data_IF_922682315616
#
_entry.id   IF_922682315616
#
_cell.length_a   1.000
_cell.length_b   1.000
_cell.length_c   1.000
_cell.angle_alpha   90.00
_cell.angle_beta   90.00
_cell.angle_gamma   90.00
#
_symmetry.space_group_name_H-M   'P 1'
#
loop_
_entity.id
_entity.type
_entity.pdbx_description
1 polymer ?
#
# COMPACT_ATOMS: atom_id res chain seq x y z
N UNK A 1 -32.28 -34.95 44.13
CA UNK A 1 -32.17 -33.53 43.91
C UNK A 1 -32.49 -33.17 42.77
N UNK A 2 -33.55 -32.23 43.09
CA UNK A 2 -34.29 -31.28 42.08
C UNK A 2 -33.74 -30.75 41.21
N UNK A 3 -33.49 -30.97 39.59
CA UNK A 3 -32.89 -29.87 38.77
C UNK A 3 -33.98 -29.06 38.63
N UNK A 4 -33.73 -27.66 39.53
CA UNK A 4 -34.90 -26.71 39.10
C UNK A 4 -33.50 -25.98 38.20
N UNK A 5 -34.23 -24.87 37.80
CA UNK A 5 -34.15 -24.08 36.80
C UNK A 5 -32.73 -23.06 37.10
N UNK A 6 -32.10 -23.05 37.28
CA UNK A 6 -30.86 -21.99 37.70
C UNK A 6 -31.21 -20.68 37.26
N UNK A 7 -31.46 -19.79 38.19
CA UNK A 7 -31.36 -18.33 38.26
C UNK A 7 -30.77 -17.22 38.11
N UNK A 8 -29.12 -17.68 38.30
CA UNK A 8 -28.08 -17.09 37.87
C UNK A 8 -27.28 -17.85 36.58
N UNK A 9 -26.97 -16.84 35.84
CA UNK A 9 -26.31 -17.76 34.69
C UNK A 9 -24.70 -17.44 34.29
N UNK A 10 -23.74 -18.23 34.70
CA UNK A 10 -22.29 -18.09 34.85
C UNK A 10 -21.44 -18.78 33.77
N UNK A 11 -20.41 -18.65 33.03
CA UNK A 11 -19.63 -18.97 32.57
C UNK A 11 -19.06 -20.59 33.11
N UNK A 12 -19.05 -21.62 32.65
CA UNK A 12 -18.27 -22.40 33.31
C UNK A 12 -18.84 -23.37 34.80
N UNK A 13 -20.01 -22.91 35.05
CA UNK A 13 -21.12 -23.53 36.40
C UNK A 13 -21.44 -24.89 35.69
N UNK A 14 -21.49 -25.72 36.58
CA UNK A 14 -21.68 -27.16 36.14
C UNK A 14 -22.52 -27.67 37.20
N UNK A 15 -22.83 -27.42 38.29
CA UNK A 15 -24.15 -27.83 39.17
C UNK A 15 -24.67 -27.18 40.21
N UNK A 16 -26.06 -26.90 40.18
CA UNK A 16 -26.87 -25.71 41.09
C UNK A 16 -28.21 -26.72 42.15
N UNK A 17 -27.99 -25.93 43.14
CA UNK A 17 -29.04 -26.01 44.61
C UNK A 17 -29.48 -25.01 44.97
N UNK A 18 -30.75 -24.80 44.80
CA UNK A 18 -31.60 -23.93 44.94
C UNK A 18 -32.15 -24.08 46.47
N UNK A 19 -31.81 -23.06 47.66
CA UNK A 19 -32.65 -22.91 48.98
C UNK A 19 -32.94 -21.51 48.88
N UNK A 20 -34.44 -21.61 48.85
CA UNK A 20 -35.20 -20.30 49.54
C UNK A 20 -35.30 -19.81 50.99
N UNK A 21 -34.71 -19.35 51.25
CA UNK A 21 -35.59 -18.77 53.03
C UNK A 21 -36.64 -17.48 52.97
N UNK A 22 -36.98 -17.13 54.23
CA UNK A 22 -38.58 -16.34 54.46
C UNK A 22 -37.93 -14.94 53.74
N UNK A 23 -36.98 -14.56 53.42
CA UNK A 23 -36.13 -13.30 53.16
C UNK A 23 -34.90 -13.45 52.08
N UNK A 24 -34.23 -14.06 51.79
CA UNK A 24 -33.41 -14.65 50.55
C UNK A 24 -33.78 -15.16 49.41
N UNK A 25 -33.30 -15.57 48.36
CA UNK A 25 -32.50 -16.77 47.41
C UNK A 25 -31.71 -16.89 47.64
N UNK A 26 -31.47 -18.30 47.81
CA UNK A 26 -29.81 -18.80 48.07
C UNK A 26 -29.68 -19.66 46.88
N UNK A 27 -28.60 -19.62 45.93
CA UNK A 27 -28.10 -21.01 45.28
C UNK A 27 -26.70 -21.61 45.69
N UNK A 28 -26.76 -22.12 45.59
CA UNK A 28 -25.15 -22.72 45.65
C UNK A 28 -24.74 -23.60 44.61
N UNK A 29 -23.87 -22.81 43.93
CA UNK A 29 -23.16 -23.08 42.68
C UNK A 29 -21.91 -23.69 42.93
N UNK A 30 -22.04 -24.81 41.62
CA UNK A 30 -20.24 -25.36 41.67
C UNK A 30 -19.47 -24.98 40.45
N UNK A 31 -18.28 -24.55 40.38
CA UNK A 31 -17.30 -24.18 39.51
C UNK A 31 -16.22 -24.93 39.05
N UNK A 32 -15.64 -24.98 37.89
CA UNK A 32 -14.04 -25.03 37.64
C UNK A 32 -13.43 -24.26 37.85
N UNK A 33 -12.20 -23.64 38.42
CA UNK A 33 -11.27 -22.80 38.18
C UNK A 33 -9.66 -23.44 38.54
N UNK A 34 -9.16 -23.11 37.68
CA UNK A 34 -7.45 -23.43 37.66
C UNK A 34 -7.29 -25.16 38.36
N UNK A 35 -8.40 -26.19 37.62
CA UNK A 35 -8.08 -27.48 37.79
C UNK A 35 -9.03 -28.06 39.25
N UNK A 36 -9.30 -26.61 40.34
CA UNK A 36 -9.78 -26.96 41.28
C UNK A 36 -11.72 -26.87 41.22
N UNK A 37 -12.20 -27.58 42.18
CA UNK A 37 -13.83 -27.60 41.88
C UNK A 37 -14.11 -26.72 43.29
N UNK A 38 -15.01 -25.90 43.50
CA UNK A 38 -15.43 -24.72 44.39
C UNK A 38 -17.11 -24.98 44.42
N UNK A 39 -17.45 -24.62 45.57
CA UNK A 39 -19.20 -24.46 46.16
C UNK A 39 -19.03 -23.12 46.07
N UNK A 40 -19.62 -22.54 45.49
CA UNK A 40 -19.97 -21.27 46.27
C UNK A 40 -21.95 -21.05 46.53
N UNK A 41 -21.98 -20.30 47.83
CA UNK A 41 -22.68 -20.23 47.95
C UNK A 41 -23.13 -18.56 47.87
N UNK A 42 -24.30 -18.77 46.98
CA UNK A 42 -24.76 -16.90 46.31
C UNK A 42 -26.38 -16.94 47.16
N UNK A 43 -26.27 -15.45 47.45
CA UNK A 43 -27.70 -15.15 47.69
C UNK A 43 -28.19 -13.42 47.38
N UNK A 44 -29.21 -13.52 46.77
CA UNK A 44 -30.02 -12.88 46.61
C UNK A 44 -31.21 -11.83 47.21
N UNK A 45 -31.49 -11.08 47.83
CA UNK A 45 -32.80 -10.60 48.76
C UNK A 45 -33.94 -10.74 47.87
N UNK A 46 -35.27 -10.90 48.49
CA UNK A 46 -36.14 -11.60 47.47
C UNK A 46 -36.75 -9.99 47.43
N UNK A 47 -36.36 -8.79 48.33
CA UNK A 47 -37.21 -7.64 47.94
C UNK A 47 -36.61 -6.85 46.91
N UNK A 48 -35.44 -7.50 46.37
CA UNK A 48 -34.38 -6.74 45.25
C UNK A 48 -34.18 -8.33 43.86
N UNK A 49 -35.52 -8.15 43.47
CA UNK A 49 -34.82 -9.54 42.26
C UNK A 49 -34.16 -8.98 41.44
N UNK A 50 -34.21 -7.88 41.15
CA UNK A 50 -33.82 -6.92 40.04
C UNK A 50 -31.69 -6.86 39.89
N UNK A 51 -31.72 -7.45 41.71
CA UNK A 51 -29.72 -7.06 41.72
C UNK A 51 -29.44 -8.26 41.43
N UNK A 52 -28.30 -8.25 41.02
CA UNK A 52 -27.37 -9.99 40.88
C UNK A 52 -27.40 -10.33 42.21
N UNK A 53 -27.08 -11.52 42.10
CA UNK A 53 -27.21 -12.21 43.02
C UNK A 53 -25.71 -12.12 43.61
N UNK A 54 -25.09 -12.23 45.33
CA UNK A 54 -23.76 -11.43 46.49
C UNK A 54 -23.20 -13.01 46.65
N UNK A 55 -21.65 -12.94 46.14
CA UNK A 55 -21.01 -14.50 47.22
C UNK A 55 -20.87 -14.50 48.66
N UNK A 56 -21.81 -15.32 49.58
CA UNK A 56 -21.88 -15.05 50.75
C UNK A 56 -20.66 -15.98 51.16
N UNK A 57 -20.34 -17.28 50.32
CA UNK A 57 -19.20 -18.17 51.25
C UNK A 57 -18.94 -18.80 49.80
N UNK A 58 -17.48 -19.53 49.91
CA UNK A 58 -16.78 -20.30 49.38
C UNK A 58 -16.15 -21.48 49.60
N UNK A 59 -16.58 -22.70 49.32
CA UNK A 59 -16.17 -23.95 49.95
C UNK A 59 -15.24 -24.63 48.75
N UNK A 60 -14.58 -25.66 49.63
CA UNK A 60 -14.12 -26.61 48.43
C UNK A 60 -15.03 -27.88 47.55
N UNK A 61 -14.18 -29.04 47.24
CA UNK A 61 -15.02 -29.84 46.83
C UNK A 61 -15.64 -31.01 47.70
N UNK A 62 -14.81 -30.83 49.21
CA UNK A 62 -15.01 -31.70 50.50
C UNK A 62 -15.97 -31.14 51.56
N UNK A 63 -16.19 -29.23 51.01
CA UNK A 63 -17.21 -28.90 51.72
C UNK A 63 -16.81 -27.90 52.72
N UNK A 64 -15.12 -27.77 52.79
CA UNK A 64 -14.73 -27.11 53.95
C UNK A 64 -14.46 -25.55 53.45
N UNK A 65 -14.37 -24.34 54.25
CA UNK A 65 -15.01 -23.57 53.62
C UNK A 65 -13.72 -22.32 53.76
N UNK A 66 -13.04 -21.97 51.93
CA UNK A 66 -12.05 -21.17 52.00
C UNK A 66 -12.20 -19.67 52.01
N UNK A 67 -13.47 -19.03 52.30
CA UNK A 67 -13.51 -17.74 52.07
C UNK A 67 -14.96 -17.42 52.40
N UNK A 68 -15.52 -16.58 53.19
CA UNK A 68 -16.52 -15.94 53.61
C UNK A 68 -16.79 -14.56 53.03
N UNK A 69 -17.26 -13.89 53.04
CA UNK A 69 -17.82 -12.56 52.93
C UNK A 69 -17.50 -11.65 54.78
N UNK A 70 -18.35 -12.36 55.50
CA UNK A 70 -18.61 -12.06 56.42
C UNK A 70 -17.14 -11.72 57.06
N UNK A 71 -16.25 -12.53 56.59
CA UNK A 71 -14.86 -13.10 57.42
C UNK A 71 -13.78 -11.64 57.05
N UNK A 72 -14.16 -11.66 56.17
CA UNK A 72 -13.29 -10.39 54.84
C UNK A 72 -13.49 -8.72 55.28
N UNK A 73 -14.70 -8.81 56.10
CA UNK A 73 -14.83 -7.50 57.02
C UNK A 73 -15.02 -5.91 55.66
N UNK A 74 -15.39 -6.39 54.62
CA UNK A 74 -15.33 -5.18 53.79
C UNK A 74 -16.54 -4.74 53.25
N UNK A 75 -16.80 -3.54 53.48
CA UNK A 75 -17.88 -2.80 53.23
C UNK A 75 -18.12 -2.56 52.07
N UNK A 76 -19.13 -3.23 51.54
CA UNK A 76 -19.64 -3.79 50.28
C UNK A 76 -20.54 -4.38 49.50
N UNK A 77 -20.15 -5.39 48.85
CA UNK A 77 -20.48 -6.33 48.60
C UNK A 77 -19.57 -7.43 47.51
N UNK A 78 -19.73 -9.14 47.37
CA UNK A 78 -19.09 -10.00 46.91
C UNK A 78 -19.88 -10.30 45.56
N UNK A 79 -19.46 -9.67 44.19
CA UNK A 79 -19.62 -10.30 42.82
C UNK A 79 -19.30 -11.18 42.22
N UNK A 80 -19.23 -12.31 41.62
CA UNK A 80 -18.85 -13.35 40.93
C UNK A 80 -18.56 -12.41 39.61
N UNK A 81 -17.25 -12.53 38.87
CA UNK A 81 -16.75 -12.28 37.63
C UNK A 81 -15.95 -13.23 37.25
N UNK A 82 -16.16 -13.10 35.89
CA UNK A 82 -15.09 -13.65 34.82
C UNK A 82 -14.00 -12.76 34.56
N UNK A 83 -12.55 -12.83 34.82
CA UNK A 83 -11.30 -12.30 34.44
C UNK A 83 -10.52 -12.68 33.59
N UNK A 84 -10.60 -12.41 32.44
CA UNK A 84 -10.00 -13.40 31.44
C UNK A 84 -10.24 -14.93 31.47
N UNK A 85 -9.20 -15.91 31.80
CA UNK A 85 -9.66 -17.06 31.93
C UNK A 85 -9.43 -17.59 33.51
N UNK A 86 -9.22 -16.50 34.26
CA UNK A 86 -9.91 -16.56 35.88
C UNK A 86 -10.66 -16.16 36.17
N UNK A 87 -11.94 -17.47 37.22
CA UNK A 87 -12.96 -16.42 38.02
C UNK A 87 -12.29 -15.88 39.66
N UNK A 88 -13.27 -14.87 39.56
CA UNK A 88 -12.72 -13.89 40.66
C UNK A 88 -14.02 -13.69 41.29
N UNK A 89 -13.79 -13.68 42.88
CA UNK A 89 -15.14 -12.61 43.58
C UNK A 89 -14.56 -11.34 43.31
N UNK A 90 -15.44 -9.88 42.95
CA UNK A 90 -15.31 -8.58 43.00
C UNK A 90 -15.63 -8.17 44.28
N UNK A 91 -15.00 -7.66 44.51
CA UNK A 91 -15.18 -6.51 46.01
C UNK A 91 -16.02 -5.23 45.75
N UNK A 92 -16.91 -4.79 45.47
CA UNK A 92 -17.56 -3.24 45.31
C UNK A 92 -18.17 -2.81 46.05
N UNK A 93 -17.44 -1.87 46.86
CA UNK A 93 -17.57 -0.76 47.32
C UNK A 93 -18.75 0.11 47.38
N UNK A 94 -19.60 0.15 49.37
CA UNK A 94 -20.55 -0.06 49.08
C UNK A 94 -21.15 1.91 48.09
N UNK A 95 -20.44 2.83 48.18
CA UNK A 95 -20.48 4.03 47.80
C UNK A 95 -20.49 4.09 45.79
N UNK A 96 -19.48 4.09 45.95
CA UNK A 96 -19.09 4.31 44.44
C UNK A 96 -19.82 2.73 43.90
N UNK A 97 -19.39 1.81 44.04
CA UNK A 97 -19.64 0.38 43.57
C UNK A 97 -19.35 0.59 42.01
N UNK A 98 -17.81 0.57 42.86
CA UNK A 98 -16.41 -0.19 42.08
C UNK A 98 -16.09 -0.80 42.26
N UNK A 99 -15.13 -1.45 41.63
CA UNK A 99 -14.23 -2.94 41.94
C UNK A 99 -12.97 -2.45 42.56
N UNK A 100 -12.86 -2.30 43.98
CA UNK A 100 -11.61 -2.42 44.90
C UNK A 100 -11.41 -3.29 45.43
N UNK A 101 -11.30 -4.62 45.22
CA UNK A 101 -10.64 -5.69 45.70
C UNK A 101 -11.04 -6.63 44.72
N UNK A 102 -9.89 -7.83 44.45
CA UNK A 102 -10.48 -8.91 43.38
C UNK A 102 -9.81 -10.13 44.82
N UNK A 103 -10.73 -11.21 44.53
CA UNK A 103 -9.94 -12.21 44.85
C UNK A 103 -10.40 -13.82 44.35
N UNK A 104 -8.98 -14.18 43.71
CA UNK A 104 -9.34 -15.03 42.32
C UNK A 104 -9.84 -16.45 43.32
N UNK A 105 -10.54 -17.29 42.66
CA UNK A 105 -10.71 -18.41 43.22
C UNK A 105 -9.52 -19.74 43.10
N UNK A 106 -8.67 -19.55 42.61
CA UNK A 106 -7.78 -19.97 42.29
C UNK A 106 -6.57 -19.71 43.65
N UNK A 107 -6.71 -18.60 44.16
CA UNK A 107 -5.53 -18.22 45.39
C UNK A 107 -6.85 -18.66 46.26
N UNK A 108 -7.55 -19.05 47.01
CA UNK A 108 -8.42 -19.77 48.02
C UNK A 108 -7.86 -21.73 48.12
N UNK A 109 -7.16 -22.08 46.98
CA UNK A 109 -6.51 -23.48 47.01
C UNK A 109 -5.39 -23.71 47.50
N UNK A 110 -4.95 -22.34 48.17
CA UNK A 110 -2.77 -22.54 48.55
C UNK A 110 -2.40 -21.82 47.49
N UNK A 111 -2.67 -21.72 46.27
CA UNK A 111 -2.09 -20.77 45.07
C UNK A 111 -0.98 -20.01 45.93
N UNK A 112 0.26 -19.29 45.24
CA UNK A 112 0.87 -18.41 45.74
C UNK A 112 0.23 -16.98 45.24
N UNK A 113 0.31 -15.54 46.07
CA UNK A 113 -0.02 -14.43 46.02
C UNK A 113 -0.15 -14.37 44.88
N UNK A 114 -0.44 -13.85 44.01
CA UNK A 114 -0.69 -13.22 42.78
C UNK A 114 0.76 -11.72 42.87
N UNK A 115 1.52 -11.64 41.88
CA UNK A 115 1.81 -10.41 41.72
C UNK A 115 0.85 -9.49 41.54
N UNK A 116 1.19 -8.10 41.79
CA UNK A 116 0.58 -7.05 42.25
C UNK A 116 -0.12 -6.43 40.54
N UNK A 117 0.91 -6.81 39.64
CA UNK A 117 0.53 -6.17 38.37
C UNK A 117 -0.48 -7.49 37.74
N UNK A 118 -0.48 -8.87 37.90
CA UNK A 118 -1.31 -9.76 37.74
C UNK A 118 -2.71 -9.07 38.57
N UNK A 119 -2.61 -8.71 39.84
CA UNK A 119 -3.92 -8.35 40.28
C UNK A 119 -4.48 -6.86 40.15
N UNK A 120 -4.08 -6.43 39.37
CA UNK A 120 -3.93 -4.82 38.28
C UNK A 120 -5.34 -5.49 37.59
N UNK A 121 -4.63 -6.44 36.67
CA UNK A 121 -5.26 -6.56 35.04
C UNK A 121 -6.26 -7.60 35.74
N UNK A 122 -6.82 -8.52 36.65
CA UNK A 122 -7.81 -9.07 36.90
C UNK A 122 -8.75 -8.13 37.63
N UNK A 123 -8.24 -6.82 38.44
CA UNK A 123 -9.68 -6.23 38.65
C UNK A 123 -9.63 -5.52 37.61
N UNK A 124 -9.10 -5.16 36.46
CA UNK A 124 -9.89 -4.45 35.38
C UNK A 124 -10.63 -5.39 34.50
N UNK A 125 -10.23 -6.67 34.28
CA UNK A 125 -11.15 -7.64 33.49
C UNK A 125 -11.77 -7.85 34.43
N UNK A 126 -12.17 -8.20 35.58
CA UNK A 126 -13.44 -8.14 36.60
C UNK A 126 -14.70 -6.83 36.23
N UNK A 127 -13.69 -5.06 36.65
CA UNK A 127 -14.34 -4.43 36.26
C UNK A 127 -15.21 -4.42 35.23
N UNK A 128 -14.72 -4.65 33.97
CA UNK A 128 -14.90 -4.39 32.34
C UNK A 128 -16.24 -5.80 32.24
N UNK A 129 -15.91 -7.45 32.89
CA UNK A 129 -17.08 -7.73 33.01
C UNK A 129 -18.28 -7.47 33.75
N UNK A 130 -18.16 -6.92 34.62
CA UNK A 130 -19.31 -6.42 35.84
C UNK A 130 -19.79 -5.00 35.32
N UNK A 131 -19.31 -4.30 33.92
CA UNK A 131 -19.24 -2.70 33.68
C UNK A 131 -19.23 -1.80 35.01
N UNK A 132 -18.77 -2.04 35.77
CA UNK A 132 -18.21 -1.19 36.98
C UNK A 132 -16.99 -0.34 36.36
N UNK A 133 -16.45 0.43 37.07
CA UNK A 133 -15.43 1.21 37.13
C UNK A 133 -14.23 0.43 38.07
N UNK A 134 -13.26 0.37 38.02
CA UNK A 134 -11.81 0.15 39.04
C UNK A 134 -11.46 1.26 39.82
N UNK A 135 -11.11 1.07 41.17
CA UNK A 135 -10.44 1.50 42.54
C UNK A 135 -9.09 1.47 42.30
N UNK A 136 -7.99 1.80 42.22
CA UNK A 136 -6.49 1.32 42.03
C UNK A 136 -6.20 1.79 43.48
N UNK A 137 -5.45 1.37 44.61
CA UNK A 137 -4.73 2.00 45.06
C UNK A 137 -3.40 2.83 44.87
N UNK A 138 -2.94 3.71 45.36
CA UNK A 138 -2.00 4.02 45.04
C UNK A 138 -0.81 3.63 44.82
N UNK A 139 -0.41 2.55 44.88
CA UNK A 139 0.73 1.87 44.90
C UNK A 139 0.44 0.32 43.13
N UNK A 140 -1.12 0.38 43.27
CA UNK A 140 -1.35 -0.47 42.04
C UNK A 140 -1.45 1.02 41.15
N UNK A 141 -2.08 2.13 41.06
CA UNK A 141 -1.39 3.37 40.32
C UNK A 141 -0.13 3.41 39.31
N UNK A 142 0.51 3.60 40.52
CA UNK A 142 1.81 3.77 40.28
C UNK A 142 2.43 2.66 39.41
N UNK A 143 2.37 1.74 39.48
CA UNK A 143 2.55 0.43 38.72
C UNK A 143 2.12 0.87 37.63
N UNK A 144 0.68 0.96 37.59
CA UNK A 144 0.01 0.64 36.17
C UNK A 144 0.53 2.32 35.47
N UNK A 145 0.85 2.91 35.80
CA UNK A 145 1.51 4.66 35.15
C UNK A 145 2.57 3.96 34.43
N UNK A 146 3.55 3.25 35.11
CA UNK A 146 4.79 3.03 34.95
C UNK A 146 4.82 2.45 33.90
N UNK A 147 3.92 0.89 33.92
CA UNK A 147 4.02 -0.51 32.83
C UNK A 147 3.69 0.52 31.38
N UNK A 148 2.55 1.56 31.69
CA UNK A 148 2.04 2.29 30.80
C UNK A 148 2.76 2.76 29.51
N UNK A 149 3.58 3.89 30.49
CA UNK A 149 4.56 4.62 30.04
C UNK A 149 5.75 4.26 29.85
N UNK A 150 5.90 2.58 29.78
CA UNK A 150 7.17 1.60 29.09
C UNK A 150 6.51 1.36 27.81
N UNK A 151 5.66 0.69 28.12
CA UNK A 151 4.91 -0.03 26.46
C UNK A 151 4.76 1.42 25.30
N UNK A 152 4.52 2.59 25.80
CA UNK A 152 4.19 3.89 24.57
C UNK A 152 6.13 3.55 24.06
N UNK A 153 7.24 4.08 25.14
CA UNK A 153 7.94 3.99 24.37
C UNK A 153 8.91 3.01 23.59
N UNK A 154 8.28 1.46 24.02
CA UNK A 154 8.51 0.37 23.41
C UNK A 154 8.31 0.76 22.09
N UNK A 155 6.84 1.23 21.99
CA UNK A 155 5.85 1.08 20.87
C UNK A 155 6.16 2.36 20.02
N UNK A 156 6.95 3.11 20.40
CA UNK A 156 7.71 4.08 19.83
C UNK A 156 9.28 3.65 19.09
N UNK A 157 9.87 3.20 19.88
CA UNK A 157 11.19 2.76 19.43
C UNK A 157 10.93 1.82 18.28
N UNK A 158 9.66 0.81 17.89
CA UNK A 158 9.37 0.02 17.13
C UNK A 158 9.28 0.55 16.03
N UNK A 159 8.45 1.25 15.62
CA UNK A 159 8.10 2.63 14.87
C UNK A 159 8.89 3.26 14.44
N UNK A 160 10.48 3.47 15.18
CA UNK A 160 11.32 4.54 14.33
C UNK A 160 12.19 3.40 13.85
N UNK A 161 12.23 2.16 14.77
CA UNK A 161 12.95 0.95 14.09
C UNK A 161 12.31 0.55 12.29
N UNK A 162 11.03 0.56 12.11
CA UNK A 162 10.61 0.24 10.97
C UNK A 162 10.52 1.12 9.81
N UNK A 163 10.34 2.32 10.64
CA UNK A 163 10.69 3.82 9.75
C UNK A 163 12.12 4.04 9.04
N UNK A 164 13.39 3.77 9.86
CA UNK A 164 14.35 3.20 8.94
C UNK A 164 14.48 2.22 8.24
N UNK A 165 14.35 1.26 8.50
CA UNK A 165 14.29 0.39 7.59
C UNK A 165 13.98 0.53 6.42
N UNK A 166 12.40 1.33 6.38
CA UNK A 166 11.30 1.59 5.35
C UNK A 166 12.30 2.42 4.01
N UNK A 167 12.92 3.70 5.25
CA UNK A 167 13.88 4.18 4.86
C UNK A 167 15.21 4.16 3.80
N UNK A 168 15.69 2.76 4.44
CA UNK A 168 16.98 2.30 3.74
C UNK A 168 16.70 1.81 2.84
N UNK A 169 15.54 0.43 2.36
CA UNK A 169 14.77 0.01 1.75
C UNK A 169 14.75 1.11 0.45
N UNK A 170 13.86 2.41 0.79
CA UNK A 170 13.96 3.42 0.11
C UNK A 170 15.01 3.73 -0.64
N UNK A 171 16.13 4.31 -0.36
CA UNK A 171 17.18 4.96 -0.70
C UNK A 171 18.03 3.54 -1.36
N UNK A 172 18.34 2.61 -1.01
CA UNK A 172 18.99 0.90 -2.23
C UNK A 172 17.73 0.98 -3.28
N UNK A 173 16.80 1.56 -2.94
CA UNK A 173 15.91 0.92 -4.56
C UNK A 173 16.39 2.37 -5.40
N UNK A 174 16.49 3.71 -4.77
CA UNK A 174 16.84 4.97 -5.60
C UNK A 174 18.37 4.76 -6.55
N UNK A 175 19.08 4.12 -5.40
CA UNK A 175 20.37 4.13 -5.76
C UNK A 175 20.49 2.92 -7.09
N UNK A 176 19.73 1.72 -7.07
CA UNK A 176 19.82 0.50 -8.07
C UNK A 176 19.05 1.15 -9.06
N UNK A 177 17.85 2.08 -9.06
CA UNK A 177 17.14 3.08 -10.52
C UNK A 177 18.43 3.82 -11.07
N UNK A 178 19.40 4.70 -10.10
CA UNK A 178 20.30 5.71 -10.37
C UNK A 178 22.14 4.86 -11.23
N UNK A 179 21.86 3.49 -10.89
CA UNK A 179 22.90 3.10 -11.06
C UNK A 179 22.64 2.22 -12.31
N UNK A 180 21.67 2.36 -13.35
CA UNK A 180 21.03 1.83 -14.69
C UNK A 180 22.13 1.82 -15.43
N UNK A 181 22.84 1.17 -16.68
CA UNK A 181 23.20 1.60 -17.74
C UNK A 181 22.01 2.81 -19.00
N UNK A 182 22.28 3.56 -19.32
CA UNK A 182 21.59 4.32 -19.95
C UNK A 182 21.09 3.62 -21.47
N UNK A 183 20.20 3.42 -22.02
CA UNK A 183 19.90 2.89 -23.46
C UNK A 183 19.44 3.78 -24.43
N UNK A 184 19.80 3.18 -25.44
CA UNK A 184 19.38 4.01 -26.77
C UNK A 184 18.04 4.16 -27.28
N UNK A 185 17.70 4.47 -27.70
CA UNK A 185 16.00 4.82 -28.15
C UNK A 185 16.23 5.71 -29.75
N UNK A 186 15.20 5.42 -30.66
CA UNK A 186 15.30 6.25 -31.62
C UNK A 186 13.68 6.94 -31.36
N UNK A 187 13.89 8.35 -31.75
CA UNK A 187 12.73 9.38 -31.81
C UNK A 187 11.89 8.80 -33.31
N UNK A 188 10.57 9.11 -33.51
CA UNK A 188 9.65 8.96 -34.67
C UNK A 188 10.55 9.58 -35.94
N UNK A 189 11.44 10.65 -35.71
CA UNK A 189 12.27 11.27 -37.06
C UNK A 189 13.61 10.73 -37.27
N UNK A 190 13.40 9.12 -36.49
CA UNK A 190 14.84 8.19 -36.96
C UNK A 190 16.01 9.02 -35.84
N UNK A 191 15.76 10.00 -34.96
CA UNK A 191 17.03 10.62 -34.14
C UNK A 191 16.94 9.73 -33.13
N UNK A 192 18.82 9.54 -33.20
CA UNK A 192 18.88 8.70 -31.59
C UNK A 192 19.00 9.76 -30.56
N UNK A 193 18.06 9.09 -29.13
CA UNK A 193 17.84 9.41 -28.01
C UNK A 193 18.85 8.32 -26.95
N UNK A 194 19.08 9.27 -25.88
CA UNK A 194 19.76 8.44 -24.55
C UNK A 194 19.22 8.44 -23.46
N UNK A 195 19.39 7.79 -22.82
CA UNK A 195 18.45 8.12 -21.43
C UNK A 195 18.47 6.81 -20.50
N UNK A 196 18.25 6.70 -18.83
CA UNK A 196 17.85 5.62 -18.14
C UNK A 196 16.63 5.09 -18.31
N UNK A 197 16.53 3.70 -18.50
CA UNK A 197 15.20 3.17 -18.22
C UNK A 197 14.60 3.22 -17.03
N UNK A 198 13.10 3.52 -17.10
CA UNK A 198 12.58 3.45 -15.65
C UNK A 198 10.90 3.22 -16.11
N UNK A 199 10.34 3.09 -14.61
CA UNK A 199 9.19 2.87 -15.29
C UNK A 199 8.60 3.60 -14.66
N UNK A 200 6.92 4.54 -15.24
CA UNK A 200 5.96 5.25 -14.40
C UNK A 200 6.17 5.51 -13.16
N UNK A 201 6.63 4.47 -12.55
CA UNK A 201 6.71 5.27 -11.08
C UNK A 201 7.84 5.62 -10.68
N UNK A 202 8.91 5.65 -10.92
CA UNK A 202 10.49 5.46 -11.09
C UNK A 202 11.10 6.84 -11.65
N UNK A 203 10.79 7.58 -12.41
CA UNK A 203 11.00 8.39 -12.90
C UNK A 203 11.34 9.63 -11.78
N UNK A 204 10.40 9.63 -11.27
CA UNK A 204 10.35 11.03 -10.24
C UNK A 204 11.69 10.95 -9.20
N UNK A 205 12.57 9.85 -8.93
CA UNK A 205 13.57 9.60 -8.60
C UNK A 205 14.88 10.05 -9.32
N UNK A 206 14.68 9.81 -10.20
CA UNK A 206 16.08 10.78 -10.79
C UNK A 206 16.83 12.05 -10.71
N UNK A 207 17.84 12.28 -10.70
CA UNK A 207 18.25 13.86 -10.69
C UNK A 207 17.74 14.67 -11.94
N UNK A 208 17.72 15.98 -10.94
CA UNK A 208 17.78 17.57 -11.86
C UNK A 208 18.36 16.64 -13.48
N UNK A 209 17.98 17.47 -14.48
CA UNK A 209 18.57 17.39 -15.75
C UNK A 209 19.03 15.86 -16.01
N UNK A 210 18.27 14.70 -15.46
CA UNK A 210 18.35 13.03 -15.81
C UNK A 210 17.60 13.29 -17.00
N UNK A 211 18.17 12.46 -18.20
CA UNK A 211 17.24 11.98 -19.45
C UNK A 211 16.54 10.43 -18.56
N UNK A 212 15.41 10.63 -19.17
CA UNK A 212 14.57 9.42 -18.36
C UNK A 212 13.99 8.22 -20.09
N UNK A 213 13.90 7.20 -19.76
CA UNK A 213 13.32 6.60 -20.74
C UNK A 213 12.01 5.70 -20.12
N UNK A 214 11.08 5.59 -20.46
CA UNK A 214 10.00 4.69 -20.09
C UNK A 214 9.95 3.92 -20.61
N UNK A 215 9.87 2.68 -20.15
CA UNK A 215 9.90 1.28 -20.31
C UNK A 215 8.88 0.48 -19.52
N UNK A 216 8.05 -0.61 -20.28
CA UNK A 216 7.16 -1.43 -19.30
C UNK A 216 7.89 -2.18 -18.50
N UNK A 217 9.23 -3.05 -18.99
CA UNK A 217 10.25 -3.35 -17.71
C UNK A 217 11.76 -3.04 -18.30
N UNK A 218 12.06 -2.61 -17.10
CA UNK A 218 13.69 -1.79 -17.16
C UNK A 218 14.82 -2.82 -17.30
N UNK A 219 14.45 -3.94 -16.85
CA UNK A 219 15.20 -4.98 -16.83
C UNK A 219 14.39 -6.57 -16.85
N UNK A 220 14.12 -6.75 -17.85
CA UNK A 220 12.89 -8.14 -18.47
C UNK A 220 14.08 -9.79 -17.51
N UNK A 221 13.46 -10.44 -17.22
CA UNK A 221 13.94 -11.80 -16.51
C UNK A 221 14.92 -12.09 -17.85
N UNK A 222 14.99 -11.91 -19.05
CA UNK A 222 15.78 -12.19 -19.91
C UNK A 222 17.34 -11.29 -19.85
N UNK A 223 17.31 -10.52 -19.42
CA UNK A 223 18.02 -8.97 -19.76
C UNK A 223 17.91 -8.34 -20.74
N UNK A 224 17.09 -8.59 -21.40
CA UNK A 224 16.30 -7.20 -22.05
C UNK A 224 15.42 -6.27 -21.89
N UNK A 225 15.40 -5.19 -22.58
CA UNK A 225 15.47 -4.16 -22.45
C UNK A 225 13.40 -3.87 -22.86
N UNK A 226 12.32 -3.99 -21.95
CA UNK A 226 11.12 -3.87 -22.49
C UNK A 226 10.51 -2.73 -23.51
N UNK A 227 9.50 -2.74 -24.13
CA UNK A 227 8.93 -1.83 -24.76
C UNK A 227 9.00 -0.76 -24.55
N UNK A 228 10.17 1.05 -25.14
CA UNK A 228 10.21 2.02 -24.89
C UNK A 228 8.89 2.89 -25.49
N UNK A 229 7.81 3.61 -24.76
CA UNK A 229 7.28 4.39 -25.06
C UNK A 229 7.31 5.87 -24.72
N UNK A 230 8.07 6.47 -23.95
CA UNK A 230 8.71 7.94 -24.05
C UNK A 230 10.12 8.27 -23.37
N UNK A 231 10.25 9.08 -24.12
CA UNK A 231 11.67 10.15 -23.57
C UNK A 231 11.34 11.60 -23.09
N UNK A 232 12.07 11.81 -21.91
CA UNK A 232 11.99 12.81 -21.58
C UNK A 232 13.67 13.47 -20.78
N UNK A 233 13.67 15.13 -20.17
CA UNK A 233 14.47 15.52 -19.64
C UNK A 233 13.37 15.66 -18.19
N UNK A 234 14.20 15.02 -16.84
CA UNK A 234 13.41 15.28 -15.66
C UNK A 234 13.54 16.95 -15.33
N UNK A 235 12.63 17.77 -14.85
CA UNK A 235 13.39 18.83 -14.14
C UNK A 235 12.63 19.26 -12.96
N UNK A 236 13.32 19.49 -12.03
CA UNK A 236 13.22 19.44 -10.44
C UNK A 236 13.70 21.20 -10.00
N UNK A 237 12.62 22.21 -9.86
CA UNK A 237 12.55 23.10 -9.18
C UNK A 237 12.39 23.20 -8.03
N UNK A 238 13.34 23.90 -6.91
CA UNK A 238 12.86 24.23 -5.56
C UNK A 238 11.67 23.94 -5.45
N UNK A 239 11.26 23.12 -3.97
CA UNK A 239 9.71 23.32 -3.19
C UNK A 239 8.63 22.66 -4.56
N UNK A 240 9.30 22.16 -5.72
CA UNK A 240 8.03 21.90 -6.40
C UNK A 240 8.11 20.52 -6.90
N UNK A 241 6.64 19.77 -7.45
CA UNK A 241 7.05 18.48 -7.42
C UNK A 241 7.81 18.12 -9.07
N UNK A 242 8.47 17.12 -9.08
CA UNK A 242 9.73 16.29 -10.57
C UNK A 242 8.36 16.67 -11.77
N UNK A 243 8.75 17.80 -12.83
CA UNK A 243 8.40 17.59 -13.93
C UNK A 243 8.76 17.01 -15.37
N UNK A 244 8.17 16.50 -16.29
CA UNK A 244 9.02 15.99 -17.60
C UNK A 244 8.86 16.76 -18.86
N UNK A 245 10.14 17.32 -19.39
CA UNK A 245 10.23 18.21 -20.05
C UNK A 245 10.63 17.55 -21.88
N UNK A 246 10.56 17.94 -22.61
CA UNK A 246 10.29 17.99 -24.02
C UNK A 246 9.95 16.32 -24.63
N UNK A 247 8.84 15.55 -23.82
CA UNK A 247 8.14 14.34 -23.97
C UNK A 247 8.02 13.98 -25.58
N UNK A 248 8.72 12.95 -25.93
CA UNK A 248 8.92 12.65 -27.11
C UNK A 248 8.68 11.11 -26.83
N UNK A 249 7.62 11.07 -28.15
CA UNK A 249 7.47 9.36 -28.60
C UNK A 249 8.37 8.65 -29.05
N UNK A 250 9.10 7.22 -28.46
CA UNK A 250 10.13 6.85 -28.81
C UNK A 250 9.78 5.09 -28.71
N UNK A 251 11.08 4.38 -29.69
CA UNK A 251 10.80 3.31 -30.00
C UNK A 251 12.25 2.90 -30.00
N UNK A 252 12.06 1.51 -29.58
CA UNK A 252 13.69 0.77 -29.19
C UNK A 252 14.48 0.38 -30.50
N UNK A 253 13.59 0.16 -32.01
CA UNK A 253 13.90 -0.12 -32.88
C UNK A 253 14.34 0.84 -34.07
N UNK A 254 15.26 1.50 -34.57
CA UNK A 254 14.79 2.57 -35.72
C UNK A 254 14.16 2.49 -36.16
N UNK A 255 12.82 3.10 -36.89
CA UNK A 255 11.76 3.29 -37.80
C UNK A 255 12.81 2.92 -39.47
N UNK A 256 11.98 2.50 -40.00
CA UNK A 256 12.14 2.19 -41.35
C UNK A 256 11.84 3.39 -41.68
N UNK A 257 12.83 3.85 -42.27
CA UNK A 257 12.83 5.36 -42.93
C UNK A 257 11.87 4.99 -44.02
N UNK A 258 10.57 5.45 -44.17
CA UNK A 258 9.73 5.32 -44.95
C UNK A 258 10.50 5.65 -46.05
N UNK A 259 10.62 4.33 -47.12
CA UNK A 259 10.90 4.17 -48.74
C UNK A 259 10.39 5.60 -49.42
N UNK A 260 10.45 6.62 -49.69
CA UNK A 260 9.72 7.66 -50.79
C UNK A 260 10.02 6.91 -51.88
N UNK A 261 8.84 6.82 -52.22
CA UNK A 261 8.57 6.29 -53.52
C UNK A 261 8.98 6.87 -54.38
N UNK A 262 10.64 6.20 -55.46
CA UNK A 262 10.95 7.05 -56.17
C UNK A 262 10.11 7.32 -57.57
N UNK A 263 9.76 8.44 -58.02
CA UNK A 263 9.19 8.79 -58.80
C UNK A 263 10.04 8.53 -60.11
N UNK A 264 9.72 7.38 -60.71
CA UNK A 264 11.05 7.22 -62.03
C UNK A 264 10.42 7.70 -62.96
N UNK A 265 11.59 8.36 -63.67
CA UNK A 265 11.34 9.38 -64.56
C UNK A 265 10.85 8.72 -66.32
N UNK A 266 9.98 9.22 -66.86
CA UNK A 266 9.10 8.69 -67.75
C UNK A 266 10.05 8.21 -69.02
N UNK A 267 10.56 9.29 -69.15
CA UNK A 267 12.08 8.93 -70.56
C UNK A 267 12.85 9.76 -70.27
N UNK A 268 14.50 9.40 -70.73
CA UNK A 268 15.40 9.54 -70.84
C UNK A 268 15.59 10.22 -72.29
N UNK A 269 15.90 11.35 -72.65
CA UNK A 269 16.22 12.10 -73.67
C UNK A 269 17.04 12.76 -73.67
N UNK A 270 18.02 13.32 -75.13
CA UNK A 270 19.28 14.13 -75.43
C UNK A 270 18.79 15.49 -75.92
N UNK A 271 18.56 16.22 -75.41
CA UNK A 271 18.29 17.60 -76.15
C UNK A 271 19.76 18.36 -76.35
N UNK A 272 20.19 18.45 -77.67
CA UNK A 272 20.82 20.02 -78.15
C UNK A 272 20.55 20.84 -78.19
N UNK A 273 22.16 21.43 -77.48
CA UNK A 273 21.85 23.18 -77.07
C UNK A 273 23.39 23.57 -78.03
N UNK A 274 23.54 24.90 -77.93
CA UNK A 274 24.61 25.64 -78.42
C UNK A 274 25.58 25.24 -77.08
N UNK A 275 25.70 24.79 -75.96
CA UNK A 275 26.76 24.44 -75.08
C UNK A 275 27.04 22.63 -75.29
N UNK A 276 26.38 22.55 -75.85
CA UNK A 276 26.37 20.48 -76.11
C UNK A 276 25.23 19.70 -75.69
N UNK A 277 24.88 18.86 -75.96
CA UNK A 277 23.92 18.08 -75.64
C UNK A 277 24.31 17.42 -74.41
N UNK A 278 22.87 17.60 -73.94
CA UNK A 278 22.39 17.17 -72.38
C UNK A 278 21.31 15.89 -72.24
N UNK A 279 21.52 15.11 -71.23
CA UNK A 279 20.99 14.38 -70.78
C UNK A 279 19.46 14.67 -70.10
N UNK A 280 18.49 14.34 -70.33
CA UNK A 280 17.23 15.29 -69.52
C UNK A 280 16.24 14.22 -69.60
N UNK A 281 15.92 14.02 -68.10
CA UNK A 281 15.33 13.06 -67.78
C UNK A 281 13.82 14.15 -67.86
N UNK A 282 12.84 13.51 -68.11
CA UNK A 282 11.43 13.66 -68.60
C UNK A 282 10.15 13.15 -67.30
N UNK A 283 9.99 14.51 -66.94
CA UNK A 283 9.04 14.00 -66.18
C UNK A 283 7.45 14.35 -66.24
N UNK A 284 6.30 13.78 -65.98
CA UNK A 284 4.73 13.82 -65.79
C UNK A 284 4.45 15.15 -65.58
N UNK A 285 4.82 15.66 -64.65
CA UNK A 285 4.65 17.31 -63.83
C UNK A 285 5.73 17.58 -63.01
N UNK A 286 5.76 19.14 -62.66
CA UNK A 286 6.20 19.33 -61.83
C UNK A 286 6.26 19.20 -60.63
N UNK A 287 5.69 18.19 -59.80
CA UNK A 287 5.38 17.89 -58.50
C UNK A 287 5.91 16.64 -58.74
N UNK A 288 5.87 15.97 -59.63
CA UNK A 288 6.62 14.65 -60.10
C UNK A 288 8.33 14.98 -59.57
N UNK A 289 8.98 16.12 -60.24
CA UNK A 289 10.10 16.47 -60.08
C UNK A 289 10.64 16.93 -58.81
N UNK A 290 9.95 17.66 -58.19
CA UNK A 290 10.19 17.89 -56.70
C UNK A 290 10.14 16.84 -56.26
N UNK A 291 9.30 15.59 -56.25
CA UNK A 291 8.99 14.38 -55.37
C UNK A 291 10.15 13.69 -55.84
N UNK A 292 10.70 13.66 -56.72
CA UNK A 292 12.02 13.39 -57.28
C UNK A 292 13.55 13.71 -56.47
N UNK A 293 13.18 15.01 -56.61
CA UNK A 293 14.53 15.83 -56.03
C UNK A 293 14.40 15.09 -54.46
N UNK A 294 13.39 15.33 -53.62
CA UNK A 294 13.50 14.87 -52.39
C UNK A 294 13.78 13.68 -52.17
N UNK A 295 13.70 13.09 -52.98
CA UNK A 295 13.87 11.60 -52.90
C UNK A 295 15.59 11.23 -53.28
N UNK A 296 16.37 12.25 -53.56
CA UNK A 296 17.84 12.11 -53.24
C UNK A 296 18.14 12.14 -55.18
N UNK A 297 17.32 12.69 -55.98
CA UNK A 297 17.53 13.28 -57.66
C UNK A 297 19.01 14.45 -57.20
N UNK A 298 19.95 14.01 -57.88
CA UNK A 298 21.52 14.67 -57.91
C UNK A 298 21.39 15.92 -58.56
N UNK A 299 21.72 16.98 -57.59
CA UNK A 299 21.91 18.42 -57.64
C UNK A 299 22.65 18.80 -59.06
N UNK A 300 22.05 19.26 -60.02
CA UNK A 300 22.71 19.31 -61.00
C UNK A 300 21.80 18.71 -62.34
N UNK A 301 21.38 17.91 -61.95
CA UNK A 301 20.33 17.35 -63.21
C UNK A 301 19.63 18.13 -64.05
N UNK A 302 19.33 17.91 -65.32
CA UNK A 302 18.36 18.29 -66.10
C UNK A 302 17.43 17.73 -66.02
N UNK A 303 16.35 18.23 -66.11
CA UNK A 303 14.99 17.56 -65.83
C UNK A 303 13.79 18.24 -66.71
N UNK A 304 12.66 18.07 -66.80
CA UNK A 304 11.98 18.37 -68.32
C UNK A 304 10.63 17.74 -68.10
N UNK A 305 9.48 18.78 -68.37
CA UNK A 305 8.22 18.17 -68.18
C UNK A 305 7.72 18.36 -69.44
N UNK A 306 6.80 17.34 -70.09
CA UNK A 306 6.30 17.52 -71.48
C UNK A 306 4.94 18.26 -71.19
N UNK A 307 4.83 18.89 -72.05
CA UNK A 307 3.85 20.10 -72.31
C UNK A 307 2.63 18.94 -72.91
N UNK A 308 1.26 19.31 -72.66
CA UNK A 308 0.28 18.73 -73.11
C UNK A 308 -0.30 18.92 -74.14
N UNK A 309 0.27 20.16 -75.18
CA UNK A 309 0.16 19.73 -76.34
C UNK A 309 1.20 20.77 -76.98
N UNK A 310 1.74 19.52 -78.04
CA UNK A 310 3.06 19.89 -79.05
C UNK A 310 4.27 19.28 -78.57
N UNK A 311 5.05 19.17 -79.38
CA UNK A 311 6.89 18.58 -79.12
C UNK A 311 7.28 19.71 -78.14
N UNK A 312 7.15 20.85 -77.38
CA UNK A 312 7.59 21.44 -76.76
C UNK A 312 7.83 21.16 -75.51
N UNK A 313 8.93 20.74 -75.06
CA UNK A 313 9.32 21.00 -73.21
C UNK A 313 9.77 21.86 -72.66
N UNK A 314 10.09 22.63 -71.75
CA UNK A 314 10.17 23.07 -70.49
C UNK A 314 11.43 22.69 -69.90
N UNK A 315 12.62 22.75 -69.85
CA UNK A 315 14.07 21.85 -69.19
C UNK A 315 14.24 22.71 -68.40
N UNK A 316 14.34 22.35 -67.12
CA UNK A 316 15.02 22.93 -65.86
C UNK A 316 15.84 22.59 -65.32
N UNK A 317 17.16 23.57 -64.54
CA UNK A 317 17.99 22.65 -63.86
C UNK A 317 17.62 22.39 -62.22
N UNK A 318 17.95 21.52 -62.15
CA UNK A 318 18.15 21.24 -60.05
C UNK A 318 19.24 21.93 -59.47
N UNK A 319 19.05 22.31 -58.62
CA UNK A 319 20.40 23.07 -57.58
C UNK A 319 19.28 23.47 -56.47
N UNK A 320 19.81 22.26 -55.02
CA UNK A 320 19.45 22.47 -53.90
C UNK A 320 18.04 22.50 -54.13
N UNK A 321 17.34 21.44 -54.30
CA UNK A 321 15.69 21.45 -54.17
C UNK A 321 14.76 22.20 -54.81
N UNK A 322 15.64 23.30 -55.51
CA UNK A 322 14.79 24.72 -56.34
C UNK A 322 15.22 24.15 -58.04
N UNK A 323 14.12 24.75 -58.88
CA UNK A 323 13.76 24.43 -59.65
C UNK A 323 14.32 25.56 -60.61
N UNK A 324 15.27 25.81 -61.85
CA UNK A 324 15.41 27.45 -62.16
C UNK A 324 15.63 26.89 -63.86
N UNK A 325 14.16 27.28 -64.32
CA UNK A 325 13.96 27.40 -65.84
C UNK A 325 15.69 27.51 -66.62
N UNK A 326 15.88 26.59 -67.69
CA UNK A 326 17.06 27.00 -68.61
C UNK A 326 16.45 27.20 -69.94
N UNK A 327 15.21 27.29 -69.94
CA UNK A 327 14.76 27.77 -71.37
C UNK A 327 13.47 26.63 -72.15
N UNK A 328 12.94 26.71 -73.10
CA UNK A 328 11.68 25.76 -73.74
C UNK A 328 12.79 25.48 -74.76
N UNK A 329 12.66 24.35 -75.23
CA UNK A 329 13.34 23.24 -76.45
C UNK A 329 12.52 22.50 -76.91
N UNK A 330 12.40 22.28 -78.51
CA UNK A 330 11.62 21.09 -78.92
C UNK A 330 12.27 19.80 -79.18
N UNK A 331 11.83 18.73 -78.53
CA UNK A 331 11.99 17.84 -78.25
C UNK A 331 11.99 17.33 -80.13
N UNK A 332 13.48 16.57 -79.94
CA UNK A 332 13.68 16.39 -81.93
C UNK A 332 13.81 15.21 -81.21
N UNK A 333 12.45 13.93 -81.97
CA UNK A 333 11.97 12.78 -82.19
C UNK A 333 13.39 11.59 -82.28
#
# INVERSE_FOLDING_TARGET
MSNGTSRFSFPGLLTWDTEDTSTHQVERVTIKDGGAVFILTMIRSKAFQDRPFLVASIADDKGEELWTFKKENFHGVGLLAKADEAVVVALCGSGSGAVERVIPLSSLSGSKQHDLRVTIDLKRAAADFLKKKVKLTEIEQKLFDFDEARRREDEEARQAVEAEVRQAARQERIKAIRSRSAIVVYAADGKKLSGIPVTEKEWSSLGNGAYAVIVDDPIGADGKIGDAREWFRVVKEHGRNPQRYGVKPVTTQCPEAAKVSVTKPMRISFIDTAKGAFEVLLFASTDAIRAAAKAGLNTGAYVAVVAQQGDQVEVYTLRDEMMKSAGKHILLA
#
